data_IF_306973110330
#
_entry.id   IF_306973110330
#
_cell.length_a   1.000
_cell.length_b   1.000
_cell.length_c   1.000
_cell.angle_alpha   90.00
_cell.angle_beta   90.00
_cell.angle_gamma   90.00
#
_symmetry.space_group_name_H-M   'P 1'
#
loop_
_entity.id
_entity.type
_entity.pdbx_description
1 polymer ?
#
# COMPACT_ATOMS: atom_id res chain seq x y z
N UNK A 1 -11.32 -19.62 15.16
CA UNK A 1 -11.45 -18.75 13.57
C UNK A 1 -10.56 -17.45 14.19
N UNK A 2 -9.76 -17.69 13.78
CA UNK A 2 -8.68 -16.13 14.11
C UNK A 2 -9.01 -14.96 12.92
N UNK A 3 -9.25 -13.87 13.93
CA UNK A 3 -10.32 -12.93 12.99
C UNK A 3 -8.66 -11.93 12.44
N UNK A 4 -8.19 -12.07 11.15
CA UNK A 4 -6.77 -11.69 10.76
C UNK A 4 -7.37 -10.37 10.12
N UNK A 5 -8.61 -9.76 10.55
CA UNK A 5 -8.74 -8.55 9.74
C UNK A 5 -8.12 -7.15 11.31
N UNK A 6 -7.87 -7.29 12.52
CA UNK A 6 -7.51 -6.68 13.22
C UNK A 6 -6.57 -6.31 13.89
N UNK A 7 -5.35 -6.59 12.79
CA UNK A 7 -3.79 -6.00 12.49
C UNK A 7 -3.33 -5.62 11.63
N UNK A 8 -4.02 -4.69 10.83
CA UNK A 8 -3.52 -3.81 9.69
C UNK A 8 -3.60 -2.28 9.68
N UNK A 9 -4.75 -1.90 11.04
CA UNK A 9 -5.35 -1.08 11.14
C UNK A 9 -5.52 -0.17 12.40
N UNK A 10 -4.13 -0.39 13.72
CA UNK A 10 -4.42 0.37 14.63
C UNK A 10 -3.24 1.44 14.98
N UNK A 11 -3.31 2.24 14.24
CA UNK A 11 -2.53 3.30 14.36
C UNK A 11 -3.16 4.69 15.03
N UNK A 12 -4.40 4.45 15.72
CA UNK A 12 -4.77 5.70 16.32
C UNK A 12 -3.81 6.02 17.18
N UNK A 13 -3.27 7.53 16.93
CA UNK A 13 -1.99 7.51 17.99
C UNK A 13 -3.00 8.03 19.43
N UNK A 14 -2.50 7.11 20.89
CA UNK A 14 -3.13 7.38 21.56
C UNK A 14 -3.14 8.78 22.49
N UNK A 15 -4.16 8.65 23.50
CA UNK A 15 -4.08 9.78 23.87
C UNK A 15 -2.50 10.62 24.77
N UNK A 16 -2.17 9.48 25.56
CA UNK A 16 -0.94 9.03 25.63
C UNK A 16 0.54 9.56 24.69
N UNK A 17 0.48 8.91 23.40
CA UNK A 17 1.08 9.07 22.81
C UNK A 17 1.19 10.57 22.36
N UNK A 18 0.05 11.55 21.97
CA UNK A 18 -0.13 12.93 21.71
C UNK A 18 0.07 13.47 22.81
N UNK A 19 -0.18 13.03 24.29
CA UNK A 19 0.39 13.92 25.02
C UNK A 19 1.93 13.84 25.27
N UNK A 20 2.31 12.78 24.73
CA UNK A 20 3.70 12.54 25.42
C UNK A 20 4.46 13.58 23.71
N UNK A 21 3.99 13.33 22.68
CA UNK A 21 4.30 14.61 21.44
C UNK A 21 4.55 16.01 21.71
N UNK A 22 3.00 16.26 22.57
CA UNK A 22 3.57 17.57 23.03
C UNK A 22 4.47 18.23 23.59
N UNK A 23 4.58 17.20 25.15
CA UNK A 23 5.62 17.48 26.15
C UNK A 23 7.48 17.56 25.13
N UNK A 24 6.97 16.71 24.31
CA UNK A 24 7.98 17.08 23.28
C UNK A 24 8.60 18.05 22.47
N UNK A 25 7.44 18.36 21.88
CA UNK A 25 7.89 19.70 20.88
C UNK A 25 7.84 20.80 21.80
N UNK A 26 7.06 21.06 23.02
CA UNK A 26 7.59 22.09 24.02
C UNK A 26 9.07 22.12 24.96
N UNK A 27 9.44 21.19 24.60
CA UNK A 27 10.95 21.02 25.13
C UNK A 27 11.89 21.26 23.65
N UNK A 28 11.72 20.46 22.77
CA UNK A 28 12.62 21.10 21.47
C UNK A 28 12.46 22.25 21.36
N UNK A 29 11.27 23.30 21.08
CA UNK A 29 10.87 24.88 21.18
C UNK A 29 12.09 25.56 21.85
N UNK A 30 11.82 24.91 23.80
CA UNK A 30 12.62 25.55 24.37
C UNK A 30 13.81 25.66 23.98
N UNK A 31 14.57 24.39 23.90
CA UNK A 31 16.05 24.19 23.88
C UNK A 31 16.57 24.55 22.80
N UNK A 32 15.92 24.74 21.71
CA UNK A 32 16.41 25.03 20.07
C UNK A 32 16.02 27.02 19.81
N UNK A 33 15.51 27.30 21.30
CA UNK A 33 14.97 28.54 20.66
C UNK A 33 16.32 29.62 20.25
N UNK A 34 16.08 30.17 19.10
CA UNK A 34 17.04 31.31 18.76
C UNK A 34 18.14 30.75 18.18
N UNK A 35 18.11 29.59 17.55
CA UNK A 35 19.12 29.04 17.12
C UNK A 35 18.50 28.86 15.55
N UNK A 36 19.79 28.58 14.79
CA UNK A 36 19.60 28.37 13.54
C UNK A 36 19.00 26.91 12.99
N UNK A 37 18.51 26.35 11.91
CA UNK A 37 18.17 25.14 11.69
C UNK A 37 19.74 24.19 11.24
N UNK A 38 20.72 25.24 10.67
CA UNK A 38 22.14 24.75 10.13
C UNK A 38 22.94 24.65 11.54
N UNK A 39 22.69 25.17 12.51
CA UNK A 39 23.56 25.34 13.89
C UNK A 39 22.96 23.90 14.63
N UNK A 40 22.43 23.36 14.63
CA UNK A 40 21.24 22.28 15.14
C UNK A 40 21.42 20.86 14.78
N UNK A 41 21.10 20.92 13.30
CA UNK A 41 20.73 19.60 12.20
C UNK A 41 22.08 19.61 11.09
N UNK A 42 23.09 18.48 11.58
CA UNK A 42 23.61 18.32 10.28
C UNK A 42 22.90 18.23 8.71
N UNK A 43 23.65 19.19 7.78
CA UNK A 43 22.73 18.72 6.56
C UNK A 43 23.42 19.60 5.19
N UNK A 44 23.34 19.87 4.02
CA UNK A 44 23.48 20.43 3.07
C UNK A 44 22.61 21.53 2.34
N UNK A 45 22.94 22.60 1.70
CA UNK A 45 22.50 23.69 0.99
C UNK A 45 22.46 22.95 -0.63
N UNK A 46 20.97 22.20 -0.78
CA UNK A 46 20.90 21.91 -2.23
C UNK A 46 20.42 22.72 -3.06
N UNK A 47 20.97 23.23 -4.45
CA UNK A 47 20.29 23.79 -5.12
C UNK A 47 18.97 22.88 -6.13
N UNK A 48 17.86 23.57 -6.33
CA UNK A 48 17.24 22.89 -7.05
C UNK A 48 16.65 24.02 -8.33
N UNK A 49 16.13 23.49 -9.38
CA UNK A 49 15.37 24.78 -10.46
C UNK A 49 14.58 25.57 -9.79
N UNK A 50 13.79 25.38 -8.69
CA UNK A 50 13.07 26.25 -8.01
C UNK A 50 13.30 26.88 -6.85
N UNK A 51 15.21 27.01 -6.75
CA UNK A 51 15.64 27.33 -5.60
C UNK A 51 16.28 26.68 -4.58
N UNK A 52 16.76 27.19 -3.38
CA UNK A 52 17.85 26.29 -2.47
C UNK A 52 16.69 25.46 -1.58
N UNK A 53 17.16 24.53 -1.25
CA UNK A 53 16.40 24.03 0.03
C UNK A 53 17.50 23.33 0.83
N UNK A 54 17.74 23.00 2.11
CA UNK A 54 18.31 22.82 3.15
C UNK A 54 17.55 21.16 3.27
N UNK A 55 19.05 20.43 2.79
CA UNK A 55 18.90 19.09 2.77
C UNK A 55 19.58 18.03 4.12
N UNK A 56 18.51 17.47 4.78
CA UNK A 56 18.66 16.45 6.15
C UNK A 56 18.75 15.25 5.55
N UNK A 57 19.83 14.10 5.09
CA UNK A 57 19.83 12.88 4.94
C UNK A 57 19.97 12.35 6.03
N UNK A 58 19.46 10.84 6.26
CA UNK A 58 19.61 10.01 7.44
C UNK A 58 19.60 8.88 7.11
N UNK A 59 20.47 7.76 7.31
CA UNK A 59 20.16 6.26 6.55
C UNK A 59 19.52 5.83 7.97
N UNK A 60 18.68 5.28 8.44
CA UNK A 60 18.13 3.87 9.50
C UNK A 60 17.87 2.41 8.78
N UNK A 61 18.00 1.42 9.11
CA UNK A 61 17.77 0.24 8.57
C UNK A 61 15.72 -0.23 9.68
N UNK A 62 15.55 0.00 8.16
CA UNK A 62 13.98 -0.34 8.48
C UNK A 62 13.66 -1.92 8.56
N UNK A 63 12.63 -2.32 9.28
CA UNK A 63 12.32 -3.71 9.60
C UNK A 63 10.80 -3.37 8.75
N UNK A 64 11.06 -3.48 7.50
CA UNK A 64 9.45 -3.59 6.79
C UNK A 64 9.22 -5.15 6.61
N UNK A 65 8.00 -5.77 7.12
CA UNK A 65 7.71 -6.94 6.59
C UNK A 65 6.80 -6.94 5.27
N UNK A 66 7.01 -7.72 4.08
CA UNK A 66 6.68 -7.37 2.89
C UNK A 66 5.28 -8.61 3.35
N UNK A 67 3.97 -8.48 2.96
CA UNK A 67 2.91 -9.85 2.53
C UNK A 67 3.61 -11.05 1.98
N UNK A 68 3.28 -11.81 2.41
CA UNK A 68 4.02 -12.99 1.58
C UNK A 68 3.16 -13.33 0.41
N UNK A 69 3.98 -13.46 -0.78
CA UNK A 69 3.57 -13.39 -2.02
C UNK A 69 2.69 -14.63 -1.99
N UNK A 70 2.64 -15.55 -2.16
CA UNK A 70 1.57 -16.68 -2.17
C UNK A 70 0.66 -16.50 -1.40
N UNK A 71 0.37 -16.35 -0.08
CA UNK A 71 -1.18 -15.49 0.42
C UNK A 71 -1.69 -14.69 -0.36
N UNK A 72 -0.97 -13.48 -1.00
CA UNK A 72 -1.46 -12.39 -1.79
C UNK A 72 -1.76 -12.67 -3.20
N UNK A 73 -1.28 -13.85 -4.11
CA UNK A 73 -1.28 -14.50 -5.01
C UNK A 73 -2.86 -15.15 -4.63
N UNK A 74 -3.20 -15.73 -3.66
CA UNK A 74 -3.92 -16.52 -3.09
C UNK A 74 -5.12 -15.65 -3.01
N UNK A 75 -5.23 -14.37 -2.87
CA UNK A 75 -6.14 -13.66 -2.40
C UNK A 75 -6.82 -12.74 -3.41
N UNK A 76 -5.79 -12.35 -4.59
CA UNK A 76 -6.33 -11.85 -5.90
C UNK A 76 -7.03 -12.99 -6.90
N UNK A 77 -6.44 -14.22 -6.71
CA UNK A 77 -7.28 -15.28 -7.29
C UNK A 77 -8.74 -15.89 -6.92
N UNK A 78 -8.69 -15.48 -5.73
CA UNK A 78 -10.08 -16.03 -5.00
C UNK A 78 -11.34 -14.57 -5.24
N UNK A 79 -10.74 -13.57 -5.77
CA UNK A 79 -11.59 -12.96 -6.31
C UNK A 79 -12.32 -12.57 -7.73
N UNK A 80 -13.08 -13.24 -7.47
CA UNK A 80 -14.05 -13.40 -9.20
C UNK A 80 -14.16 -12.08 -10.27
N UNK A 81 -14.39 -11.61 -9.24
CA UNK A 81 -14.69 -9.63 -9.55
C UNK A 81 -13.71 -9.41 -10.50
N UNK A 82 -12.71 -9.85 -10.95
CA UNK A 82 -11.20 -9.33 -11.48
C UNK A 82 -12.15 -10.19 -13.01
N UNK A 83 -12.61 -10.93 -13.05
CA UNK A 83 -13.08 -11.74 -14.27
C UNK A 83 -14.78 -10.50 -14.87
N UNK A 84 -14.01 -10.18 -15.83
CA UNK A 84 -15.47 -9.40 -17.16
C UNK A 84 -16.57 -10.52 -16.77
N UNK A 85 -18.02 -9.61 -16.16
CA UNK A 85 -19.12 -10.12 -16.31
C UNK A 85 -19.74 -11.00 -14.97
N UNK A 86 -18.56 -10.90 -14.03
CA UNK A 86 -18.42 -11.34 -12.75
C UNK A 86 -18.56 -10.00 -11.31
N UNK A 87 -20.00 -9.81 -11.12
CA UNK A 87 -20.69 -9.23 -9.90
C UNK A 87 -20.42 -9.45 -8.73
N UNK A 88 -20.96 -9.01 -7.58
CA UNK A 88 -20.56 -9.80 -6.58
C UNK A 88 -21.86 -11.09 -6.28
N UNK A 89 -23.38 -10.98 -6.91
CA UNK A 89 -24.12 -11.74 -6.84
C UNK A 89 -23.35 -13.11 -7.73
N UNK A 90 -23.24 -12.97 -9.01
CA UNK A 90 -22.62 -13.88 -9.44
C UNK A 90 -21.13 -14.69 -8.81
N UNK A 91 -20.11 -13.94 -8.02
CA UNK A 91 -19.19 -14.26 -7.58
C UNK A 91 -20.03 -15.23 -6.01
N UNK A 92 -20.95 -15.06 -5.39
CA UNK A 92 -21.66 -15.70 -4.20
C UNK A 92 -21.94 -16.85 -5.19
N UNK A 93 -23.07 -16.69 -6.11
CA UNK A 93 -23.19 -18.10 -6.92
C UNK A 93 -22.31 -19.06 -7.21
N UNK A 94 -21.30 -18.93 -7.81
CA UNK A 94 -20.07 -19.34 -8.09
C UNK A 94 -19.28 -20.54 -6.80
N UNK A 95 -19.21 -19.49 -5.97
CA UNK A 95 -18.31 -19.81 -4.23
C UNK A 95 -19.86 -21.00 -3.87
N UNK A 96 -21.10 -20.85 -4.34
CA UNK A 96 -22.07 -21.68 -3.65
C UNK A 96 -21.66 -22.89 -4.74
N UNK A 97 -21.81 -23.14 -5.50
CA UNK A 97 -21.27 -24.04 -6.94
C UNK A 97 -20.16 -24.81 -6.69
N UNK A 98 -18.89 -24.10 -5.80
CA UNK A 98 -17.71 -25.14 -4.99
C UNK A 98 -16.67 -24.36 -5.56
N UNK A 99 -16.53 -23.41 -6.76
CA UNK A 99 -15.52 -22.98 -7.24
C UNK A 99 -14.90 -21.91 -6.07
N UNK A 100 -13.47 -21.82 -5.73
CA UNK A 100 -12.96 -21.19 -4.66
C UNK A 100 -11.95 -20.12 -5.72
N UNK A 101 -10.93 -20.58 -6.44
CA UNK A 101 -10.43 -19.27 -7.13
C UNK A 101 -10.47 -19.34 -8.91
N UNK A 102 -9.72 -18.12 -9.43
CA UNK A 102 -10.32 -17.85 -10.52
C UNK A 102 -9.61 -19.01 -11.32
N UNK A 103 -8.61 -19.88 -11.11
CA UNK A 103 -7.70 -21.50 -11.33
C UNK A 103 -9.23 -22.06 -11.82
N UNK A 104 -10.30 -22.10 -10.48
CA UNK A 104 -11.11 -22.90 -10.79
C UNK A 104 -12.51 -22.81 -11.63
N UNK A 105 -12.14 -21.40 -12.20
CA UNK A 105 -12.94 -21.33 -13.20
C UNK A 105 -12.53 -21.30 -15.21
N UNK A 106 -11.40 -21.97 -14.86
CA UNK A 106 -11.01 -22.50 -16.36
C UNK A 106 -11.66 -23.45 -17.30
N UNK A 107 -12.11 -23.88 -16.32
CA UNK A 107 -13.00 -25.11 -17.62
C UNK A 107 -14.56 -24.57 -17.26
N UNK A 108 -14.92 -23.74 -16.74
CA UNK A 108 -16.28 -22.92 -16.87
C UNK A 108 -16.77 -22.11 -17.97
N UNK A 109 -17.60 -22.69 -18.79
CA UNK A 109 -18.27 -22.76 -19.93
C UNK A 109 -18.32 -21.11 -20.42
N UNK A 110 -18.77 -20.33 -19.42
CA UNK A 110 -18.81 -19.23 -19.70
C UNK A 110 -17.66 -18.00 -19.35
N UNK A 111 -16.98 -18.44 -18.28
CA UNK A 111 -16.00 -17.72 -18.18
C UNK A 111 -14.13 -18.14 -17.78
N UNK A 112 -14.10 -19.22 -18.39
CA UNK A 112 -13.02 -19.80 -18.46
C UNK A 112 -11.64 -19.34 -19.26
N UNK A 113 -12.10 -18.36 -20.65
CA UNK A 113 -11.54 -18.20 -21.28
C UNK A 113 -10.81 -16.60 -20.79
N UNK A 114 -11.67 -15.63 -20.32
CA UNK A 114 -11.40 -14.55 -19.67
C UNK A 114 -10.48 -14.97 -17.97
N UNK A 115 -11.10 -15.92 -16.84
CA UNK A 115 -10.38 -16.98 -16.25
C UNK A 115 -8.40 -17.62 -16.06
N UNK A 116 -8.56 -17.67 -17.96
CA UNK A 116 -7.37 -18.23 -17.82
C UNK A 116 -6.41 -17.08 -18.75
N UNK A 117 -6.71 -15.80 -19.60
CA UNK A 117 -6.10 -14.28 -19.71
C UNK A 117 -5.85 -14.54 -18.44
N UNK A 118 -6.76 -13.59 -17.64
CA UNK A 118 -6.22 -13.35 -16.31
C UNK A 118 -4.88 -14.04 -15.07
N UNK A 119 -5.04 -15.10 -15.12
CA UNK A 119 -4.29 -16.16 -14.89
C UNK A 119 -2.68 -16.06 -15.77
N UNK A 120 -2.71 -15.84 -16.83
CA UNK A 120 -1.93 -15.55 -17.68
C UNK A 120 -0.86 -14.54 -17.30
N UNK A 121 -2.03 -13.42 -16.81
CA UNK A 121 -1.06 -12.06 -16.53
C UNK A 121 -0.90 -12.09 -15.00
N UNK A 122 -1.03 -12.60 -14.36
CA UNK A 122 -0.89 -12.80 -13.11
C UNK A 122 0.59 -13.63 -13.01
N UNK A 123 0.80 -14.70 -13.56
CA UNK A 123 1.80 -15.55 -14.07
C UNK A 123 3.15 -14.76 -14.91
N UNK A 124 2.76 -14.55 -15.54
CA UNK A 124 3.69 -13.43 -16.46
C UNK A 124 4.49 -12.66 -15.51
N UNK A 125 4.60 -12.45 -14.72
CA UNK A 125 5.31 -11.51 -13.66
C UNK A 125 5.22 -9.65 -14.38
N UNK A 126 4.30 -9.22 -14.79
CA UNK A 126 3.49 -7.91 -15.70
C UNK A 126 3.05 -7.49 -14.67
N UNK A 127 3.72 -7.48 -13.32
CA UNK A 127 2.65 -6.55 -12.10
C UNK A 127 1.79 -5.45 -12.63
N UNK A 128 2.56 -4.29 -13.54
CA UNK A 128 1.77 -3.17 -13.83
C UNK A 128 0.29 -3.53 -14.70
N UNK A 129 0.59 -4.46 -15.22
CA UNK A 129 -0.76 -4.80 -15.78
C UNK A 129 -1.94 -5.43 -15.19
N UNK A 130 -0.82 -6.44 -13.87
CA UNK A 130 -2.02 -6.56 -12.88
C UNK A 130 -2.50 -5.57 -12.12
N UNK A 131 -2.10 -4.96 -11.53
CA UNK A 131 -2.57 -3.75 -10.84
C UNK A 131 -3.27 -2.58 -11.55
N UNK A 132 -3.28 -2.53 -12.61
CA UNK A 132 -4.26 -1.73 -13.86
C UNK A 132 -5.57 -2.66 -14.24
N UNK A 133 -5.32 -4.15 -13.95
CA UNK A 133 -6.61 -4.64 -14.23
C UNK A 133 -7.52 -4.59 -12.35
N UNK A 134 -7.27 -4.74 -11.86
CA UNK A 134 -7.34 -4.41 -10.45
C UNK A 134 -7.83 -3.38 -9.97
N UNK A 135 -7.53 -2.04 -10.36
CA UNK A 135 -7.69 -0.31 -11.06
C UNK A 135 -8.60 -0.26 -11.84
N UNK A 136 -9.39 -1.34 -12.85
CA UNK A 136 -10.35 -1.27 -13.21
C UNK A 136 -11.64 -1.56 -13.06
N UNK A 137 -11.46 -2.47 -12.10
CA UNK A 137 -12.57 -3.34 -10.93
C UNK A 137 -12.95 -2.04 -9.71
N UNK A 138 -12.06 -1.98 -9.56
CA UNK A 138 -11.39 -1.39 -7.77
C UNK A 138 -11.26 -0.01 -7.64
N UNK A 139 -11.67 0.44 -6.63
CA UNK A 139 -10.61 2.00 -6.37
C UNK A 139 -9.22 1.63 -5.83
N UNK A 140 -8.40 2.71 -6.37
CA UNK A 140 -6.89 2.61 -6.09
C UNK A 140 -6.48 2.45 -4.66
N UNK A 141 -7.22 2.73 -3.78
CA UNK A 141 -7.26 2.33 -2.17
C UNK A 141 -7.56 0.64 -2.06
N UNK A 142 -7.98 -0.08 -2.52
CA UNK A 142 -8.42 -1.47 -2.56
C UNK A 142 -7.37 -2.10 -1.76
N UNK A 143 -7.69 -3.49 -1.15
CA UNK A 143 -6.84 -3.96 -0.62
C UNK A 143 -6.42 -5.07 -1.59
N UNK A 144 -6.91 -4.96 -2.62
CA UNK A 144 -6.10 -6.13 -3.79
C UNK A 144 -4.86 -4.95 -4.21
N UNK A 145 -4.80 -3.90 -4.67
CA UNK A 145 -3.91 -3.12 -5.15
C UNK A 145 -2.86 -3.48 -4.11
N UNK A 146 -3.15 -3.25 -2.72
CA UNK A 146 -1.85 -3.25 -1.53
C UNK A 146 -1.49 -4.82 -1.71
N UNK A 147 -2.12 -6.13 -1.83
CA UNK A 147 -1.51 -7.29 -2.36
C UNK A 147 -0.74 -7.68 -3.39
N UNK A 148 -0.88 -6.96 -4.18
CA UNK A 148 -0.55 -6.82 -5.85
C UNK A 148 1.07 -6.24 -4.94
N UNK A 149 1.70 -5.52 -3.86
CA UNK A 149 2.66 -5.04 -4.02
C UNK A 149 3.84 -5.78 -3.22
N UNK A 150 2.92 -7.06 -2.90
CA UNK A 150 3.55 -8.21 -2.22
C UNK A 150 4.33 -8.49 -3.65
N UNK A 151 4.41 -8.65 -4.53
CA UNK A 151 5.04 -9.16 -5.96
C UNK A 151 5.85 -8.21 -6.19
N UNK A 152 6.50 -6.85 -5.49
CA UNK A 152 7.66 -5.82 -5.71
C UNK A 152 8.81 -6.39 -4.33
N UNK A 153 10.14 -6.13 -5.04
CA UNK A 153 11.43 -5.92 -3.86
C UNK A 153 10.71 -4.63 -3.13
N UNK A 154 11.39 -4.46 -1.62
CA UNK A 154 11.37 -3.13 -0.99
C UNK A 154 12.60 -2.14 -1.35
N UNK A 155 13.17 -2.09 -2.41
CA UNK A 155 13.93 -1.58 -3.20
C UNK A 155 13.05 -0.51 -4.27
N UNK A 156 12.13 -1.64 -5.04
CA UNK A 156 10.88 -0.50 -5.80
C UNK A 156 9.82 -0.02 -4.94
N UNK A 157 9.99 0.11 -4.06
CA UNK A 157 9.33 1.63 -3.31
C UNK A 157 9.71 2.25 -2.80
N UNK A 158 8.87 3.74 -2.51
CA UNK A 158 9.51 4.98 -2.13
C UNK A 158 7.89 5.19 -1.49
N UNK A 159 8.37 5.36 -0.59
CA UNK A 159 7.34 5.76 0.69
C UNK A 159 7.70 7.78 0.86
N UNK A 160 6.97 8.49 0.56
CA UNK A 160 6.66 10.24 0.21
C UNK A 160 5.80 10.41 1.94
N UNK A 161 6.24 11.14 2.80
CA UNK A 161 5.52 11.86 3.51
C UNK A 161 5.24 13.05 3.00
N UNK A 162 4.15 13.82 2.49
CA UNK A 162 3.93 14.41 1.82
C UNK A 162 2.80 15.35 2.97
N UNK A 163 2.85 14.94 4.27
CA UNK A 163 1.79 15.38 5.29
C UNK A 163 2.90 16.87 6.07
N UNK A 164 4.00 16.17 6.23
CA UNK A 164 5.09 16.99 6.89
C UNK A 164 5.51 18.47 6.00
N UNK A 165 5.18 18.47 4.81
CA UNK A 165 5.66 19.50 3.95
C UNK A 165 4.18 20.76 3.81
N UNK A 166 3.61 20.64 5.03
CA UNK A 166 2.75 21.39 5.08
C UNK A 166 1.19 21.47 4.13
N UNK A 167 1.38 20.60 3.54
CA UNK A 167 -0.22 20.09 2.93
C UNK A 167 -0.73 19.84 3.16
N UNK A 168 -1.52 19.72 5.05
CA UNK A 168 -2.20 19.66 5.64
C UNK A 168 -3.86 20.11 5.34
N UNK A 169 -4.06 21.25 4.44
CA UNK A 169 -4.79 21.90 4.72
C UNK A 169 -5.50 21.47 2.77
N UNK A 170 -5.20 21.30 2.04
CA UNK A 170 -5.45 21.23 0.38
C UNK A 170 -5.26 19.21 0.06
N UNK A 171 -6.32 18.83 -0.43
CA UNK A 171 -6.51 17.28 -1.61
C UNK A 171 -5.39 17.88 -2.44
#
# INVERSE_FOLDING_TARGET
MYDFSKNFLSSEVTCEEYERCKKLKKRLIKEYKGKKIEDVIEGEVFNTESGSCYLIEDRAFLRCELIDPVKAKLKILSNFRLIYGIGELTEVILKGQGYRTIEDLIGHYRFGEEAKEFLNIVNSCKYNQLINNIEHWFPKSHQLVLFSSSFFSKEDFIILDIETLGLSNRP
#
